data_IF_050575980372
#
_entry.id   IF_050575980372
#
_cell.length_a   1.000
_cell.length_b   1.000
_cell.length_c   1.000
_cell.angle_alpha   90.00
_cell.angle_beta   90.00
_cell.angle_gamma   90.00
#
_symmetry.space_group_name_H-M   'P 1'
#
loop_
_entity.id
_entity.type
_entity.pdbx_description
1 polymer ?
#
# COMPACT_ATOMS: atom_id res chain seq x y z
N UNK A 1 12.01 -17.29 17.94
CA UNK A 1 13.20 -16.44 17.32
C UNK A 1 13.81 -14.87 18.09
N UNK A 2 14.65 -14.80 18.54
CA UNK A 2 15.15 -13.41 18.54
C UNK A 2 15.82 -12.69 18.08
N UNK A 3 15.04 -11.48 17.15
CA UNK A 3 15.87 -10.46 16.64
C UNK A 3 16.69 -9.48 17.33
N UNK A 4 17.47 -9.56 17.36
CA UNK A 4 18.25 -8.27 18.05
C UNK A 4 17.97 -6.77 17.40
N UNK A 5 17.73 -5.98 18.29
CA UNK A 5 17.13 -4.46 18.39
C UNK A 5 15.60 -4.85 17.85
N UNK A 6 14.83 -5.32 18.08
CA UNK A 6 13.46 -5.30 17.60
C UNK A 6 13.06 -4.15 17.20
N UNK A 7 13.41 -3.02 18.13
CA UNK A 7 13.19 -1.79 18.32
C UNK A 7 13.04 -0.87 16.92
N UNK A 8 14.36 -1.54 16.00
CA UNK A 8 14.72 -0.79 14.84
C UNK A 8 14.15 -1.48 13.71
N UNK A 9 13.97 -3.23 13.90
CA UNK A 9 12.98 -3.90 12.86
C UNK A 9 11.81 -3.45 12.65
N UNK A 10 10.73 -2.82 14.23
CA UNK A 10 9.69 -2.07 14.25
C UNK A 10 9.57 -0.65 13.18
N UNK A 11 10.46 -0.08 13.71
CA UNK A 11 10.27 1.11 13.24
C UNK A 11 10.55 0.67 11.19
N UNK A 12 11.62 -0.02 11.32
CA UNK A 12 11.92 -0.26 10.02
C UNK A 12 10.67 -1.08 9.01
N UNK A 13 9.87 -1.46 9.73
CA UNK A 13 8.79 -2.33 9.11
C UNK A 13 7.80 -1.33 9.08
N UNK A 14 7.63 -0.64 9.81
CA UNK A 14 6.74 0.62 9.79
C UNK A 14 6.45 1.34 9.00
N UNK A 15 7.97 1.88 8.54
CA UNK A 15 8.55 2.86 7.44
C UNK A 15 7.96 2.42 6.16
N UNK A 16 8.26 1.24 5.88
CA UNK A 16 8.03 0.69 4.81
C UNK A 16 6.61 0.70 4.62
N UNK A 17 6.02 0.32 5.18
CA UNK A 17 4.40 0.49 5.04
C UNK A 17 3.98 2.19 4.62
N UNK A 18 4.40 2.66 5.85
CA UNK A 18 4.16 4.51 5.63
C UNK A 18 4.32 4.78 3.92
N UNK A 19 5.68 4.39 3.59
CA UNK A 19 6.51 5.15 2.69
C UNK A 19 5.93 4.28 1.30
N UNK A 20 5.68 3.41 1.33
CA UNK A 20 4.94 2.47 0.57
C UNK A 20 3.15 2.73 -0.26
N UNK A 21 2.36 2.94 1.11
CA UNK A 21 1.21 3.95 1.08
C UNK A 21 1.33 5.55 0.41
N UNK A 22 2.27 6.30 1.10
CA UNK A 22 2.34 7.35 0.69
C UNK A 22 3.08 7.58 -0.82
N UNK A 23 3.91 6.83 -1.02
CA UNK A 23 4.42 6.79 -3.02
C UNK A 23 3.26 6.09 -4.02
N UNK A 24 1.80 5.35 -3.57
CA UNK A 24 0.92 4.68 -3.67
C UNK A 24 -0.23 5.87 -4.01
N UNK A 25 -0.53 6.68 -2.75
CA UNK A 25 -1.25 7.80 -3.08
C UNK A 25 -0.33 8.96 -3.79
N UNK A 26 0.59 9.45 -3.81
CA UNK A 26 0.77 10.06 -4.69
C UNK A 26 0.57 9.57 -6.14
N UNK A 27 1.06 8.06 -6.68
CA UNK A 27 0.83 7.65 -7.75
C UNK A 27 -0.74 7.82 -7.99
N UNK A 28 -1.78 7.74 -7.12
CA UNK A 28 -2.61 7.58 -8.00
C UNK A 28 -3.44 8.87 -8.55
N UNK A 29 -2.66 10.29 -7.35
CA UNK A 29 -2.98 11.58 -8.43
C UNK A 29 -2.50 11.91 -9.64
N UNK A 30 -0.89 11.23 -10.01
CA UNK A 30 -0.01 10.77 -10.96
C UNK A 30 -1.09 10.39 -12.22
N UNK A 31 -1.23 9.25 -12.00
CA UNK A 31 -2.42 7.94 -12.42
C UNK A 31 -3.81 9.24 -13.62
N UNK A 32 -4.38 9.64 -12.44
CA UNK A 32 -5.56 10.95 -12.51
C UNK A 32 -4.89 11.96 -13.30
N UNK A 33 -4.09 12.47 -12.96
CA UNK A 33 -3.60 13.70 -13.69
C UNK A 33 -2.77 13.32 -15.37
N UNK A 34 -2.63 12.43 -15.62
CA UNK A 34 -2.15 11.30 -16.61
C UNK A 34 -3.43 11.50 -17.90
N UNK A 35 -4.64 11.19 -17.24
CA UNK A 35 -5.26 10.87 -17.83
C UNK A 35 -6.55 12.34 -18.62
N UNK A 36 -5.77 13.36 -17.74
CA UNK A 36 -6.17 15.00 -18.43
C UNK A 36 -5.38 15.56 -19.61
N UNK A 37 -3.78 15.08 -19.06
CA UNK A 37 -2.96 15.33 -20.21
C UNK A 37 -2.52 14.94 -21.33
N UNK A 38 -2.23 13.43 -20.76
CA UNK A 38 -2.20 12.59 -21.67
C UNK A 38 -2.74 11.00 -21.99
N UNK A 39 -3.80 11.26 -22.05
CA UNK A 39 -4.66 9.76 -22.01
C UNK A 39 -4.69 9.03 -23.67
N UNK A 40 -3.94 9.61 -24.76
CA UNK A 40 -3.61 8.99 -25.55
C UNK A 40 -2.04 9.04 -25.81
N UNK A 41 -1.34 9.47 -24.92
CA UNK A 41 0.37 9.33 -25.26
C UNK A 41 0.98 9.00 -24.62
N UNK A 42 0.63 8.47 -23.18
CA UNK A 42 1.23 7.90 -22.36
C UNK A 42 0.61 6.36 -21.77
N UNK A 43 1.56 5.20 -22.22
CA UNK A 43 0.61 3.73 -21.94
C UNK A 43 1.14 3.69 -20.69
N UNK A 44 0.24 3.42 -20.35
CA UNK A 44 -0.02 2.93 -18.78
C UNK A 44 0.64 1.89 -18.12
N UNK A 45 1.45 1.02 -18.96
CA UNK A 45 2.32 0.35 -18.74
C UNK A 45 3.43 0.91 -18.42
N UNK A 46 3.89 1.95 -18.84
CA UNK A 46 5.13 3.00 -18.62
C UNK A 46 5.11 3.35 -17.59
N UNK A 47 3.82 4.03 -16.93
CA UNK A 47 3.75 4.33 -15.79
C UNK A 47 3.81 3.58 -14.35
N UNK A 48 3.19 2.47 -14.91
CA UNK A 48 2.73 1.07 -14.30
C UNK A 48 4.47 0.51 -13.72
N UNK A 49 5.75 0.18 -14.68
CA UNK A 49 7.20 0.18 -14.82
C UNK A 49 7.37 1.17 -13.75
N UNK A 50 7.29 2.47 -13.95
CA UNK A 50 8.07 3.67 -12.97
C UNK A 50 8.02 2.91 -11.74
N UNK A 51 6.43 3.13 -11.80
CA UNK A 51 6.35 2.83 -10.29
C UNK A 51 6.54 1.98 -9.32
N UNK A 52 6.11 0.55 -10.48
CA UNK A 52 6.36 -0.55 -9.33
C UNK A 52 8.19 -0.92 -9.43
N UNK A 53 9.08 -0.30 -10.52
CA UNK A 53 10.60 -0.46 -10.00
C UNK A 53 11.14 -0.03 -8.95
N UNK A 54 10.20 1.23 -8.02
CA UNK A 54 10.70 1.56 -6.65
C UNK A 54 9.45 1.93 -6.37
N UNK A 55 8.65 1.01 -5.27
CA UNK A 55 7.38 1.18 -4.24
C UNK A 55 7.50 2.52 -2.95
N UNK A 56 9.28 2.65 -2.65
CA UNK A 56 9.46 3.64 -1.97
C UNK A 56 9.89 4.84 -2.08
N UNK A 57 10.06 5.14 -3.99
CA UNK A 57 10.81 6.47 -4.12
C UNK A 57 9.24 7.17 -5.22
N UNK A 58 8.85 8.17 -4.11
CA UNK A 58 7.73 9.35 -4.71
C UNK A 58 8.50 10.26 -5.89
N UNK A 59 9.82 10.47 -5.88
CA UNK A 59 10.69 11.25 -6.74
C UNK A 59 10.70 10.94 -8.12
N UNK A 60 10.45 9.34 -8.48
CA UNK A 60 10.33 8.87 -9.82
C UNK A 60 9.23 9.53 -10.72
N UNK A 61 8.13 10.02 -10.20
CA UNK A 61 7.22 10.69 -10.78
C UNK A 61 7.29 11.77 -11.35
N UNK A 62 8.22 12.54 -10.76
CA UNK A 62 8.66 13.70 -11.79
C UNK A 62 8.97 13.84 -12.77
N UNK A 63 9.25 12.80 -13.38
CA UNK A 63 9.49 11.99 -14.71
C UNK A 63 8.78 12.52 -15.54
N UNK A 64 7.57 12.13 -15.65
CA UNK A 64 6.06 12.36 -15.93
C UNK A 64 5.87 14.14 -16.25
N UNK A 65 6.45 14.87 -15.89
CA UNK A 65 6.34 16.51 -16.00
C UNK A 65 5.23 16.78 -15.63
N UNK A 66 4.15 16.10 -15.10
CA UNK A 66 2.71 16.26 -15.06
C UNK A 66 2.39 17.08 -13.84
N UNK A 67 1.16 18.47 -13.95
CA UNK A 67 1.14 18.89 -12.64
C UNK A 67 -0.04 17.91 -12.17
N UNK A 68 0.03 17.62 -10.74
CA UNK A 68 -0.50 17.04 -9.66
C UNK A 68 -2.01 18.17 -8.64
N UNK A 69 -1.35 19.72 -8.89
CA UNK A 69 -2.21 20.53 -8.56
C UNK A 69 -2.78 21.79 -9.65
N UNK A 70 -2.74 21.19 -10.50
CA UNK A 70 -3.61 22.15 -11.64
C UNK A 70 -5.11 22.26 -11.48
N UNK A 71 -5.53 22.54 -12.48
CA UNK A 71 -7.39 22.78 -12.64
C UNK A 71 -7.94 21.62 -12.84
N UNK A 72 -7.00 20.42 -13.56
CA UNK A 72 -7.57 19.65 -13.84
C UNK A 72 -8.03 18.19 -12.71
N UNK A 73 -6.80 18.98 -12.27
CA UNK A 73 -6.67 17.98 -10.46
C UNK A 73 -7.43 18.09 -9.43
N UNK A 74 -8.22 19.22 -9.44
CA UNK A 74 -9.38 19.81 -8.58
C UNK A 74 -10.04 18.58 -7.73
N UNK A 75 -10.35 17.50 -8.39
CA UNK A 75 -10.93 16.30 -7.56
C UNK A 75 -10.75 15.66 -6.31
N UNK A 76 -8.73 15.61 -6.93
CA UNK A 76 -7.84 14.80 -5.85
C UNK A 76 -7.61 15.92 -4.57
N UNK A 77 -7.97 17.28 -4.85
CA UNK A 77 -7.74 17.94 -3.89
C UNK A 77 -8.81 18.41 -3.05
N UNK A 78 -9.51 17.67 -2.29
CA UNK A 78 -10.83 17.72 -1.62
C UNK A 78 -10.23 16.62 -0.46
N UNK A 79 -10.84 17.20 0.78
CA UNK A 79 -10.48 16.39 1.90
C UNK A 79 -11.31 14.81 1.70
N UNK A 80 -12.48 14.22 1.06
CA UNK A 80 -12.67 13.40 0.97
C UNK A 80 -11.90 12.30 0.42
N UNK A 81 -11.21 12.94 -0.97
CA UNK A 81 -9.92 12.48 -1.78
C UNK A 81 -9.08 12.33 -0.74
N UNK A 82 -8.05 13.20 0.30
CA UNK A 82 -7.18 12.71 1.26
C UNK A 82 -7.84 12.09 2.28
N UNK A 83 -8.67 11.32 2.36
CA UNK A 83 -9.11 10.52 3.75
C UNK A 83 -8.58 9.51 2.86
N UNK A 84 -8.16 9.40 1.98
CA UNK A 84 -7.73 7.80 0.87
C UNK A 84 -6.24 7.56 1.38
N UNK A 85 -5.56 8.51 1.78
CA UNK A 85 -4.16 8.55 1.88
C UNK A 85 -4.46 7.14 3.52
N UNK A 86 -4.91 7.55 4.51
CA UNK A 86 -4.54 6.72 5.58
C UNK A 86 -5.48 5.45 5.49
N UNK A 87 -6.23 5.47 4.60
CA UNK A 87 -7.00 4.02 4.11
C UNK A 87 -6.08 3.16 3.43
N UNK A 88 -5.48 3.61 2.63
CA UNK A 88 -4.04 2.66 1.67
C UNK A 88 -3.38 2.56 2.66
N UNK A 89 -2.61 3.13 3.66
CA UNK A 89 -1.83 3.01 4.93
C UNK A 89 -2.81 1.59 5.91
N UNK A 90 -4.02 1.99 5.97
CA UNK A 90 -4.49 0.84 6.84
C UNK A 90 -4.79 -0.62 5.85
N UNK A 91 -5.35 -0.70 4.83
CA UNK A 91 -5.10 -1.20 3.88
C UNK A 91 -3.76 -2.14 4.23
N UNK A 92 -3.12 -1.66 3.76
CA UNK A 92 -1.63 -2.57 4.11
C UNK A 92 -1.63 -3.26 5.16
N UNK A 93 -1.71 -2.33 6.45
CA UNK A 93 -1.43 -2.39 7.82
C UNK A 93 -2.29 -3.92 8.48
N UNK A 94 -3.71 -3.87 7.90
CA UNK A 94 -4.76 -4.76 8.21
C UNK A 94 -4.13 -6.10 7.60
N UNK A 95 -2.99 -6.07 7.17
CA UNK A 95 -2.40 -7.61 6.33
C UNK A 95 -1.08 -7.40 6.91
N UNK A 96 0.17 -7.03 7.54
CA UNK A 96 0.79 -7.32 7.71
C UNK A 96 0.86 -9.06 8.70
N UNK A 97 0.23 -9.72 8.65
CA UNK A 97 0.37 -10.89 9.54
C UNK A 97 0.81 -11.73 8.27
N UNK A 98 0.10 -11.26 6.84
CA UNK A 98 0.56 -11.77 5.63
C UNK A 98 1.62 -11.41 5.08
N UNK A 99 2.54 -10.04 5.38
CA UNK A 99 3.95 -9.61 4.75
C UNK A 99 4.96 -9.46 5.72
N UNK A 100 4.76 -10.20 6.77
CA UNK A 100 5.22 -10.52 7.76
C UNK A 100 5.93 -12.21 7.67
N UNK A 101 4.85 -13.07 7.12
CA UNK A 101 4.66 -14.38 6.96
C UNK A 101 4.88 -15.40 8.58
N UNK A 102 3.19 -14.59 9.18
CA UNK A 102 2.82 -15.16 10.51
C UNK A 102 2.59 -16.24 10.74
N UNK A 103 3.03 -17.66 9.85
CA UNK A 103 2.64 -18.82 10.65
C UNK A 103 3.71 -20.19 9.76
N UNK A 104 4.23 -21.15 11.01
CA UNK A 104 4.62 -22.77 10.73
C UNK A 104 5.83 -22.91 9.67
N UNK A 105 6.68 -22.31 9.91
CA UNK A 105 8.25 -22.50 9.33
C UNK A 105 9.04 -21.79 10.02
N UNK A 106 10.33 -22.24 10.16
CA UNK A 106 11.42 -21.99 11.15
C UNK A 106 11.64 -20.61 9.60
N UNK A 107 11.42 -19.31 10.62
CA UNK A 107 11.38 -18.01 9.33
C UNK A 107 10.32 -17.12 9.47
N UNK A 108 10.26 -16.17 10.06
CA UNK A 108 8.90 -15.24 10.07
C UNK A 108 9.17 -14.48 11.66
N UNK A 109 8.05 -13.07 11.28
CA UNK A 109 8.04 -12.58 12.63
C UNK A 109 6.97 -13.31 13.56
N UNK A 110 7.30 -13.27 15.42
CA UNK A 110 6.19 -13.61 16.00
C UNK A 110 5.12 -12.48 16.06
N UNK A 111 4.27 -13.40 16.86
CA UNK A 111 2.32 -12.34 17.02
C UNK A 111 2.66 -10.91 17.94
N UNK A 112 3.96 -11.31 18.19
CA UNK A 112 4.05 -9.50 19.54
C UNK A 112 4.95 -8.87 18.16
N UNK A 113 5.53 -9.37 17.69
CA UNK A 113 6.43 -8.31 16.96
C UNK A 113 5.63 -8.13 15.70
N UNK A 114 4.79 -8.66 15.00
CA UNK A 114 3.65 -8.05 14.14
C UNK A 114 2.70 -7.30 15.14
N UNK A 115 2.56 -7.51 15.97
CA UNK A 115 1.61 -6.52 16.70
C UNK A 115 2.08 -5.15 16.85
N UNK A 116 3.03 -5.40 17.37
CA UNK A 116 3.95 -3.89 17.79
C UNK A 116 4.65 -3.11 16.10
N UNK A 117 4.38 -3.86 15.44
CA UNK A 117 4.48 -3.21 13.51
C UNK A 117 3.21 -2.26 13.33
N UNK A 118 2.49 -3.17 13.73
CA UNK A 118 0.74 -2.87 13.75
C UNK A 118 0.41 -1.61 14.49
N UNK A 119 0.80 -1.61 15.47
CA UNK A 119 0.83 -0.36 16.50
C UNK A 119 1.60 0.62 15.96
N UNK A 120 2.52 0.47 16.05
CA UNK A 120 3.54 1.75 15.37
C UNK A 120 3.07 2.06 14.49
N UNK A 121 2.23 1.78 13.11
CA UNK A 121 1.51 2.64 12.06
C UNK A 121 0.38 3.29 12.60
N UNK A 122 -0.72 2.39 13.46
CA UNK A 122 -1.65 3.16 13.96
C UNK A 122 -1.58 4.51 14.46
N UNK A 123 -0.23 4.54 15.24
CA UNK A 123 0.35 5.82 16.18
C UNK A 123 0.95 6.96 15.34
N UNK A 124 0.38 6.80 14.22
CA UNK A 124 1.16 7.83 13.00
C UNK A 124 -0.47 8.37 12.48
N UNK A 125 -1.80 8.27 13.10
CA UNK A 125 -2.86 8.99 13.24
C UNK A 125 -3.86 8.08 12.01
N UNK A 126 -2.97 6.77 11.49
CA UNK A 126 -3.60 5.84 10.47
C UNK A 126 -4.96 5.11 11.20
N UNK A 127 -6.12 5.44 10.58
CA UNK A 127 -6.97 4.92 10.78
C UNK A 127 -8.88 4.45 9.79
N UNK A 128 -8.95 3.11 9.84
CA UNK A 128 -10.31 3.35 8.81
C UNK A 128 -11.15 3.78 9.09
N UNK A 129 -11.31 5.42 8.44
CA UNK A 129 -12.90 5.83 8.40
C UNK A 129 -13.68 5.28 7.72
N UNK A 130 -14.95 5.35 8.34
CA UNK A 130 -16.12 4.66 8.05
C UNK A 130 -16.32 3.31 7.73
N UNK A 131 -15.39 2.57 8.24
CA UNK A 131 -15.00 1.39 7.82
C UNK A 131 -15.00 1.05 6.60
N UNK A 132 -14.41 1.43 5.75
CA UNK A 132 -13.92 1.77 4.38
C UNK A 132 -13.28 0.45 3.96
N UNK A 133 -12.51 -0.03 4.21
CA UNK A 133 -11.45 -1.17 4.47
C UNK A 133 -12.18 -2.60 4.85
N UNK A 134 -12.71 -3.06 4.19
CA UNK A 134 -13.29 -4.38 4.98
C UNK A 134 -12.72 -5.20 5.63
N UNK A 135 -11.27 -5.49 5.61
CA UNK A 135 -10.53 -6.21 6.25
C UNK A 135 -9.91 -5.58 7.19
N UNK A 136 -10.06 -6.49 8.46
CA UNK A 136 -9.48 -6.27 9.88
C UNK A 136 -8.01 -6.76 10.11
N UNK A 137 -7.01 -6.18 10.83
CA UNK A 137 -5.70 -6.82 11.25
C UNK A 137 -6.14 -8.21 11.86
N UNK A 138 -7.26 -8.32 13.06
CA UNK A 138 -7.58 -9.32 13.92
C UNK A 138 -8.22 -10.69 13.07
N UNK A 139 -8.90 -10.06 11.90
CA UNK A 139 -9.39 -10.92 11.06
C UNK A 139 -8.16 -11.98 9.95
N UNK A 140 -7.62 -11.01 9.53
CA UNK A 140 -5.91 -11.51 9.08
C UNK A 140 -5.40 -12.94 9.69
N UNK A 141 -4.98 -12.00 10.87
CA UNK A 141 -4.15 -12.40 12.33
C UNK A 141 -4.85 -13.66 12.45
N UNK A 142 -6.28 -13.77 12.54
CA UNK A 142 -6.79 -14.99 12.51
C UNK A 142 -6.62 -16.34 11.62
N UNK A 143 -6.89 -16.02 10.39
CA UNK A 143 -6.76 -16.32 9.08
C UNK A 143 -5.49 -17.40 8.52
N UNK A 144 -4.49 -16.54 9.09
CA UNK A 144 -3.51 -16.81 9.20
C UNK A 144 -2.87 -17.61 10.14
N UNK A 145 -3.23 -17.43 11.22
CA UNK A 145 -3.06 -18.28 11.86
C UNK A 145 -3.64 -19.33 11.80
N UNK A 146 -4.69 -19.43 11.33
CA UNK A 146 -5.92 -21.17 11.09
C UNK A 146 -4.96 -21.50 9.99
N UNK A 147 -4.16 -21.37 9.04
CA UNK A 147 -3.46 -22.00 8.04
C UNK A 147 -4.61 -21.63 6.65
N UNK A 148 -5.54 -20.78 7.17
CA UNK A 148 -6.42 -20.41 6.20
C UNK A 148 -5.95 -19.73 4.73
N UNK A 149 -6.10 -19.73 3.57
CA UNK A 149 -5.81 -18.73 2.92
C UNK A 149 -6.47 -17.38 3.02
N UNK A 150 -5.55 -16.39 3.13
CA UNK A 150 -6.14 -15.08 2.86
C UNK A 150 -6.43 -14.68 1.34
N UNK A 151 -7.62 -13.86 1.45
CA UNK A 151 -7.44 -13.61 -0.33
C UNK A 151 -6.73 -12.56 -0.67
N UNK A 152 -6.75 -13.02 -2.22
CA UNK A 152 -5.39 -11.87 -3.21
C UNK A 152 -5.93 -10.35 -2.56
N UNK A 153 -4.94 -9.20 -2.19
CA UNK A 153 -5.19 -7.97 -2.19
C UNK A 153 -6.30 -7.47 -3.05
N UNK A 154 -7.25 -6.26 -3.01
CA UNK A 154 -8.15 -6.54 -3.87
C UNK A 154 -7.96 -4.53 -3.62
N UNK A 155 -8.07 -4.30 -4.53
CA UNK A 155 -8.54 -2.42 -4.81
C UNK A 155 -10.04 -1.92 -4.45
N UNK A 156 -10.95 -3.24 -4.32
CA UNK A 156 -12.58 -2.80 -3.83
C UNK A 156 -13.11 -1.52 -2.88
N UNK A 157 -12.19 -1.59 -2.21
CA UNK A 157 -12.35 -0.76 -1.07
C UNK A 157 -12.48 1.33 -1.60
N UNK A 158 -11.39 1.36 -2.65
CA UNK A 158 -10.92 2.18 -2.86
C UNK A 158 -12.17 2.61 -4.16
N UNK A 159 -12.37 1.71 -4.69
CA UNK A 159 -13.43 2.05 -5.70
C UNK A 159 -14.95 2.42 -5.11
N UNK A 160 -14.97 1.64 -4.26
CA UNK A 160 -15.93 1.53 -3.49
C UNK A 160 -16.30 2.78 -2.87
N UNK A 161 -15.21 3.37 -1.64
CA UNK A 161 -15.01 4.79 -1.26
C UNK A 161 -15.24 6.13 -1.86
N UNK A 162 -14.70 5.97 -3.67
CA UNK A 162 -14.37 7.14 -4.65
C UNK A 162 -16.22 7.45 -4.87
N UNK A 163 -16.74 5.89 -5.41
CA UNK A 163 -18.40 5.93 -5.78
C UNK A 163 -19.21 6.32 -4.21
N UNK A 164 -19.06 6.26 -3.03
CA UNK A 164 -19.49 6.81 -1.87
C UNK A 164 -19.26 8.23 -1.58
N UNK A 165 -17.93 8.97 -1.75
CA UNK A 165 -17.78 9.58 -0.96
C UNK A 165 -16.96 11.20 -1.77
N UNK A 166 -16.51 10.49 -3.21
CA UNK A 166 -16.12 11.94 -4.04
C UNK A 166 -16.98 11.78 -5.70
N UNK A 167 -18.31 12.79 -5.15
CA UNK A 167 -18.80 12.74 -6.25
C UNK A 167 -18.01 13.02 -7.69
N UNK A 168 -17.16 14.16 -7.86
CA UNK A 168 -16.66 14.24 -8.84
C UNK A 168 -15.58 13.21 -9.83
N UNK A 169 -15.39 12.34 -8.93
CA UNK A 169 -14.50 11.52 -9.47
C UNK A 169 -15.67 10.16 -9.69
N UNK A 170 -16.75 9.98 -9.18
CA UNK A 170 -17.99 8.83 -9.17
C UNK A 170 -18.58 9.03 -10.83
N UNK A 171 -18.63 10.18 -11.46
CA UNK A 171 -19.83 10.72 -12.37
C UNK A 171 -19.10 10.05 -13.63
N UNK A 172 -19.71 9.13 -14.25
CA UNK A 172 -19.66 8.54 -15.39
C UNK A 172 -18.50 9.03 -16.46
N UNK A 173 -17.38 8.93 -16.70
CA UNK A 173 -16.74 9.79 -17.76
C UNK A 173 -15.50 8.63 -18.54
N UNK A 174 -15.07 8.61 -19.62
CA UNK A 174 -14.37 7.86 -20.37
C UNK A 174 -12.74 8.42 -19.00
N UNK A 175 -12.29 9.10 -18.39
CA UNK A 175 -11.38 9.56 -17.73
C UNK A 175 -11.51 8.65 -16.76
N UNK A 176 -12.75 9.12 -15.51
CA UNK A 176 -12.62 8.57 -14.20
C UNK A 176 -12.66 6.96 -14.22
N UNK A 177 -13.31 6.43 -15.37
CA UNK A 177 -13.27 5.18 -15.70
C UNK A 177 -12.02 4.35 -15.81
N UNK A 178 -11.42 4.89 -16.61
CA UNK A 178 -10.02 4.73 -16.73
C UNK A 178 -8.85 4.74 -15.54
N UNK A 179 -9.41 6.21 -14.74
CA UNK A 179 -8.86 6.09 -13.35
C UNK A 179 -9.01 5.12 -12.70
N UNK A 180 -10.16 5.07 -12.21
CA UNK A 180 -10.56 3.78 -11.19
C UNK A 180 -10.38 2.70 -11.76
N UNK A 181 -10.44 1.92 -13.40
CA UNK A 181 -9.97 0.76 -13.72
C UNK A 181 -8.53 0.46 -13.78
N UNK A 182 -7.62 1.78 -13.99
CA UNK A 182 -6.13 1.77 -14.01
C UNK A 182 -5.77 1.24 -12.23
N UNK A 183 -6.66 1.96 -10.95
CA UNK A 183 -6.44 1.95 -9.98
C UNK A 183 -6.47 0.85 -9.67
N UNK A 184 -7.64 -0.23 -10.26
CA UNK A 184 -7.80 -1.27 -9.97
C UNK A 184 -6.85 -2.50 -9.95
N UNK A 185 -6.52 -2.64 -11.08
CA UNK A 185 -5.14 -2.84 -11.44
C UNK A 185 -3.40 -2.43 -11.09
N UNK A 186 -3.35 -1.33 -10.40
CA UNK A 186 -2.10 -0.95 -9.95
C UNK A 186 -1.69 -1.44 -8.75
N UNK A 187 -3.07 -0.84 -7.59
CA UNK A 187 -3.00 -1.73 -6.05
C UNK A 187 -2.88 -2.81 -6.05
N UNK A 188 -3.38 -4.13 -6.41
CA UNK A 188 -3.03 -5.35 -6.78
C UNK A 188 -1.70 -5.28 -6.74
N UNK A 189 -0.94 -5.63 -8.23
CA UNK A 189 0.45 -5.22 -8.44
C UNK A 189 1.30 -4.77 -7.50
N UNK A 190 1.27 -3.58 -6.46
CA UNK A 190 1.47 -2.94 -6.00
C UNK A 190 2.32 -3.56 -4.75
N UNK A 191 1.33 -4.00 -3.92
CA UNK A 191 1.44 -4.72 -2.88
C UNK A 191 1.92 -6.22 -3.55
N UNK A 192 2.04 -6.77 -4.48
CA UNK A 192 2.85 -7.83 -4.68
C UNK A 192 4.48 -7.24 -4.77
N UNK A 193 4.58 -6.02 -5.41
CA UNK A 193 5.54 -5.48 -5.03
C UNK A 193 5.74 -5.46 -3.31
N UNK A 194 5.19 -5.11 -2.80
CA UNK A 194 5.36 -4.57 -1.21
C UNK A 194 5.60 -6.14 -0.94
N UNK A 195 4.66 -7.17 -0.90
CA UNK A 195 5.07 -8.66 -0.45
C UNK A 195 7.05 -8.52 -0.90
N UNK A 196 6.97 -8.98 -1.84
CA UNK A 196 8.37 -9.18 -1.85
C UNK A 196 9.89 -8.06 -1.51
N UNK A 197 9.30 -7.01 -1.26
CA UNK A 197 9.98 -6.15 -0.32
C UNK A 197 10.55 -6.66 1.02
N UNK A 198 9.31 -6.71 1.59
CA UNK A 198 8.96 -7.25 3.10
C UNK A 198 9.69 -8.63 2.97
N UNK A 199 9.31 -9.47 1.95
CA UNK A 199 10.66 -11.05 2.16
C UNK A 199 11.80 -10.93 2.28
N UNK A 200 12.32 -9.76 1.28
CA UNK A 200 13.61 -9.57 1.06
C UNK A 200 14.30 -8.89 2.34
N UNK A 201 13.34 -8.08 2.96
CA UNK A 201 13.64 -7.20 4.14
C UNK A 201 13.72 -8.60 5.43
N UNK A 202 12.96 -9.52 5.37
CA UNK A 202 12.82 -9.82 6.48
C UNK A 202 13.51 -11.26 6.15
N UNK A 203 14.42 -11.78 5.05
CA UNK A 203 15.12 -12.93 5.09
C UNK A 203 16.30 -11.78 5.44
N UNK A 204 16.69 -10.92 5.15
CA UNK A 204 18.02 -10.41 5.31
C UNK A 204 18.37 -9.94 6.83
N UNK A 205 17.08 -9.97 7.61
CA UNK A 205 17.13 -9.46 8.80
C UNK A 205 17.48 -10.65 9.73
N UNK A 206 16.84 -12.10 9.09
CA UNK A 206 17.11 -13.48 10.15
C UNK A 206 18.12 -13.52 8.92
N UNK A 207 18.93 -13.70 8.25
CA UNK A 207 20.10 -13.93 7.77
C UNK A 207 21.53 -13.41 9.01
N UNK A 208 21.41 -11.94 9.10
CA UNK A 208 22.27 -10.97 10.03
C UNK A 208 21.88 -11.90 11.47
N UNK A 209 21.45 -12.63 11.59
CA UNK A 209 21.11 -13.38 13.35
C UNK A 209 21.79 -14.98 13.64
N UNK A 210 22.00 -15.55 12.21
CA UNK A 210 23.04 -16.78 12.09
C UNK A 210 24.44 -16.59 12.53
N UNK A 211 24.86 -17.07 13.95
CA UNK A 211 26.22 -16.91 14.61
C UNK A 211 27.11 -17.25 13.02
N UNK A 212 28.30 -16.53 12.68
CA UNK A 212 28.84 -16.39 12.06
C UNK A 212 30.10 -18.23 12.73
N UNK A 213 29.78 -19.58 12.54
CA UNK A 213 30.78 -20.42 13.05
C UNK A 213 31.85 -20.15 13.05
N UNK A 214 32.40 -20.90 13.68
CA UNK A 214 33.94 -20.21 14.22
C UNK A 214 34.90 -21.16 13.39
#
# INVERSE_FOLDING_TARGET
MTIPNESEVTVQLSDMILKAGANLFKATKYLYALTSESYYHCDIKDFFKVILNNIFNADVLSAFQISIDGDACVPLNTREYFSIFPLIIYSFAARLPVLCNVRSGSGGLTVRQTDAIYSAVLERGISNTGGAVAESYESVMASVRRGKGVPPYSAEWFRTYIYTSVPELADISNRNLYFTGAADVLFPLYYLCLEKEFETRLNTLIASNKPVAP
#
